data_IF_192566738770
#
_entry.id   IF_192566738770
#
_cell.length_a   1.000
_cell.length_b   1.000
_cell.length_c   1.000
_cell.angle_alpha   90.00
_cell.angle_beta   90.00
_cell.angle_gamma   90.00
#
_symmetry.space_group_name_H-M   'P 1'
#
loop_
_entity.id
_entity.type
_entity.pdbx_description
1 polymer ?
#
# COMPACT_ATOMS: atom_id res chain seq x y z
N UNK A 1 -22.15 23.67 74.79
CA UNK A 1 -22.30 23.14 73.21
C UNK A 1 -21.08 22.84 72.72
N UNK A 2 -20.41 22.07 72.64
CA UNK A 2 -19.58 21.77 71.28
C UNK A 2 -19.91 21.55 70.09
N UNK A 3 -19.58 22.54 69.23
CA UNK A 3 -19.72 22.62 68.14
C UNK A 3 -18.64 21.73 67.38
N UNK A 4 -18.96 20.47 66.86
CA UNK A 4 -18.33 19.66 65.79
C UNK A 4 -17.82 19.88 64.63
N UNK A 5 -16.68 20.23 64.41
CA UNK A 5 -16.89 20.86 62.87
C UNK A 5 -16.43 19.50 62.05
N UNK A 6 -17.37 18.61 60.78
CA UNK A 6 -16.64 18.11 59.98
C UNK A 6 -16.17 18.32 58.88
N UNK A 7 -14.71 18.00 59.13
CA UNK A 7 -13.46 18.51 57.80
C UNK A 7 -13.73 17.50 56.45
N UNK A 8 -14.98 17.48 55.92
CA UNK A 8 -14.41 16.63 54.43
C UNK A 8 -13.34 16.71 53.93
N UNK A 9 -12.60 15.85 53.95
CA UNK A 9 -11.06 15.73 52.94
C UNK A 9 -11.78 15.11 51.73
N UNK A 10 -11.97 15.89 50.69
CA UNK A 10 -12.12 15.59 49.31
C UNK A 10 -10.63 15.12 49.13
N UNK A 11 -10.54 13.37 49.01
CA UNK A 11 -9.65 13.08 48.75
C UNK A 11 -9.67 12.37 47.02
N UNK A 12 -8.96 13.45 46.20
CA UNK A 12 -9.27 14.09 44.73
C UNK A 12 -7.90 13.07 44.16
N UNK A 13 -8.10 11.27 43.75
CA UNK A 13 -7.50 10.49 43.06
C UNK A 13 -7.33 11.30 41.80
N UNK A 14 -6.29 11.70 41.71
CA UNK A 14 -6.20 12.22 40.14
C UNK A 14 -5.62 10.69 39.82
N UNK A 15 -6.83 9.98 38.81
CA UNK A 15 -6.63 9.28 37.89
C UNK A 15 -5.92 9.86 36.39
N UNK A 16 -4.34 9.69 36.43
CA UNK A 16 -3.53 9.88 35.11
C UNK A 16 -4.43 8.81 34.44
N UNK A 17 -5.22 9.86 33.54
CA UNK A 17 -5.56 9.09 32.19
C UNK A 17 -4.52 9.01 31.38
N UNK A 18 -3.60 7.95 31.21
CA UNK A 18 -2.68 8.46 29.50
C UNK A 18 -3.49 8.80 28.72
N UNK A 19 -3.74 10.06 27.92
CA UNK A 19 -4.22 10.13 26.69
C UNK A 19 -3.52 9.64 25.99
N UNK A 20 -4.14 8.92 24.77
CA UNK A 20 -3.61 8.73 23.46
C UNK A 20 -3.02 9.47 22.56
N UNK A 21 -1.70 8.99 22.33
CA UNK A 21 -0.96 10.18 21.80
C UNK A 21 -1.51 10.30 20.56
N UNK A 22 -2.39 11.25 19.86
CA UNK A 22 -2.95 11.69 18.80
C UNK A 22 -1.80 12.00 17.46
N UNK A 23 -0.87 12.21 17.75
CA UNK A 23 -0.06 12.44 17.14
C UNK A 23 0.86 10.66 16.51
N UNK A 24 0.51 9.74 17.58
CA UNK A 24 0.79 8.11 16.85
C UNK A 24 -0.11 7.49 16.15
N UNK A 25 -0.75 7.37 14.66
CA UNK A 25 -0.80 6.88 13.95
C UNK A 25 -0.71 5.51 14.22
N UNK A 26 -1.51 4.47 14.34
CA UNK A 26 -1.27 2.72 14.24
C UNK A 26 -2.75 2.33 13.05
N UNK A 27 -1.80 1.58 12.07
CA UNK A 27 -2.19 0.39 11.39
C UNK A 27 -2.32 -0.75 11.76
N UNK A 28 -3.49 -1.59 11.54
CA UNK A 28 -3.34 -3.17 12.04
C UNK A 28 -3.75 -3.98 10.19
N UNK A 29 -2.55 -4.41 10.16
CA UNK A 29 -2.39 -5.57 8.86
C UNK A 29 -2.83 -7.27 9.76
N UNK A 30 -3.78 -7.64 8.24
CA UNK A 30 -3.63 -8.93 8.37
C UNK A 30 -4.18 -9.47 7.03
N UNK A 31 -3.72 -10.91 7.03
CA UNK A 31 -3.51 -11.56 5.99
C UNK A 31 -2.52 -12.13 5.31
N UNK A 32 -2.03 -12.28 4.36
CA UNK A 32 -0.78 -13.12 4.21
C UNK A 32 0.72 -12.98 4.03
N UNK A 33 1.57 -13.26 3.57
CA UNK A 33 2.89 -13.63 3.17
C UNK A 33 2.95 -12.00 2.02
N UNK A 34 1.95 -11.62 1.46
CA UNK A 34 2.36 -10.15 0.63
C UNK A 34 2.21 -9.09 1.00
N UNK A 35 2.25 -9.53 2.53
CA UNK A 35 2.03 -7.77 3.37
C UNK A 35 3.67 -8.10 4.21
N UNK A 36 4.33 -9.22 4.34
CA UNK A 36 5.62 -9.10 5.06
C UNK A 36 6.62 -9.25 4.00
N UNK A 37 6.87 -9.83 3.20
CA UNK A 37 7.74 -10.38 2.39
C UNK A 37 7.89 -11.43 2.91
N UNK A 38 9.01 -12.55 2.08
CA UNK A 38 9.71 -14.25 2.40
C UNK A 38 10.85 -13.64 2.99
N UNK A 39 11.21 -14.47 4.38
CA UNK A 39 12.44 -13.62 5.04
C UNK A 39 12.73 -15.41 4.15
N UNK A 40 14.03 -15.34 3.16
CA UNK A 40 14.79 -16.08 3.38
C UNK A 40 15.86 -16.30 4.16
N UNK A 41 16.73 -17.59 3.93
CA UNK A 41 17.56 -18.00 5.41
C UNK A 41 18.87 -17.04 5.18
N UNK A 42 18.93 -15.92 4.69
CA UNK A 42 20.05 -15.19 4.64
C UNK A 42 19.88 -13.56 5.23
N UNK A 43 18.79 -13.80 5.04
CA UNK A 43 18.00 -11.93 5.31
C UNK A 43 17.28 -11.71 6.47
N UNK A 44 17.65 -10.90 7.35
CA UNK A 44 16.51 -10.35 8.37
C UNK A 44 15.25 -9.79 7.05
N UNK A 45 14.60 -10.41 8.38
CA UNK A 45 12.49 -10.23 7.54
C UNK A 45 12.61 -8.62 6.90
N UNK A 46 12.60 -8.76 5.39
CA UNK A 46 12.78 -7.73 4.78
C UNK A 46 11.17 -7.34 4.29
N UNK A 47 10.49 -6.46 5.06
CA UNK A 47 9.13 -6.08 4.94
C UNK A 47 8.83 -5.11 3.86
N UNK A 48 9.34 -5.35 2.64
CA UNK A 48 9.41 -4.16 1.44
C UNK A 48 8.30 -3.22 1.22
N UNK A 49 7.18 -3.72 1.94
CA UNK A 49 5.76 -3.40 1.51
C UNK A 49 5.19 -2.57 3.10
N UNK A 50 5.63 -2.86 4.02
CA UNK A 50 5.45 -1.76 5.19
C UNK A 50 6.42 -1.36 5.67
N UNK A 51 7.95 -1.06 5.29
CA UNK A 51 8.76 -0.27 5.03
C UNK A 51 8.31 0.90 3.98
N UNK A 52 8.42 0.74 2.63
CA UNK A 52 7.59 1.47 1.87
C UNK A 52 6.33 2.45 2.32
N UNK A 53 5.13 1.59 2.93
CA UNK A 53 3.85 2.69 3.80
C UNK A 53 4.72 3.23 4.79
N UNK A 54 5.13 3.13 5.91
CA UNK A 54 5.57 3.68 6.68
C UNK A 54 6.80 5.14 5.87
N UNK A 55 7.60 4.46 5.24
CA UNK A 55 8.50 5.89 4.74
C UNK A 55 7.09 6.62 4.11
N UNK A 56 6.16 6.29 3.39
CA UNK A 56 5.56 7.05 2.48
C UNK A 56 4.42 8.05 3.30
N UNK A 57 4.23 7.32 4.62
CA UNK A 57 3.26 7.54 5.60
C UNK A 57 3.82 9.18 6.36
N UNK A 58 5.37 9.09 6.43
CA UNK A 58 5.85 10.09 7.40
C UNK A 58 6.53 11.26 6.35
N UNK A 59 6.98 10.51 5.10
CA UNK A 59 7.31 12.05 4.32
C UNK A 59 5.38 12.71 4.21
N UNK A 60 4.36 11.97 4.35
CA UNK A 60 3.32 13.11 4.06
C UNK A 60 2.61 13.87 5.26
N UNK A 61 2.88 13.19 6.27
CA UNK A 61 2.41 13.45 7.54
C UNK A 61 3.61 13.95 8.66
N UNK A 62 4.33 14.97 8.22
CA UNK A 62 5.38 15.17 9.05
C UNK A 62 4.91 15.51 10.61
N UNK A 63 5.63 14.94 11.73
CA UNK A 63 5.03 14.78 12.85
C UNK A 63 4.25 14.14 13.38
N UNK A 64 4.16 12.87 12.72
CA UNK A 64 3.40 11.68 12.90
C UNK A 64 4.08 11.11 13.04
N UNK A 65 3.86 9.89 14.26
CA UNK A 65 4.55 8.39 14.18
C UNK A 65 3.60 7.33 14.16
N UNK A 66 4.57 6.50 12.94
CA UNK A 66 3.41 5.74 11.86
C UNK A 66 3.91 4.27 12.74
N UNK A 67 2.75 3.52 13.31
CA UNK A 67 3.05 2.03 14.07
C UNK A 67 2.05 1.46 13.00
N UNK A 68 2.76 0.09 13.06
CA UNK A 68 1.81 -0.93 12.68
C UNK A 68 1.80 -2.15 13.66
N UNK A 69 0.84 -2.98 13.57
CA UNK A 69 0.34 -4.13 13.97
C UNK A 69 -0.01 -5.11 13.43
N UNK A 70 0.92 -5.89 12.99
CA UNK A 70 0.42 -7.19 11.82
C UNK A 70 0.79 -8.68 12.49
N UNK A 71 -0.55 -9.21 12.02
CA UNK A 71 -0.91 -10.75 12.21
C UNK A 71 -1.04 -11.21 10.93
N UNK A 72 0.36 -11.98 10.32
CA UNK A 72 0.26 -12.41 9.13
C UNK A 72 0.74 -13.92 8.97
N UNK A 73 -0.40 -15.13 8.01
CA UNK A 73 -0.25 -16.23 7.85
C UNK A 73 0.24 -16.57 6.70
N UNK A 74 1.25 -17.85 6.54
CA UNK A 74 1.42 -17.83 4.72
C UNK A 74 0.43 -18.62 4.22
N UNK A 75 0.10 -18.52 3.44
CA UNK A 75 -0.75 -19.01 2.54
C UNK A 75 -1.84 -19.61 3.35
N UNK A 76 -2.35 -19.14 4.19
CA UNK A 76 -3.90 -19.50 4.73
C UNK A 76 -5.11 -18.42 4.15
N UNK A 77 -5.97 -18.98 4.03
CA UNK A 77 -7.67 -18.16 3.74
C UNK A 77 -7.54 -17.60 4.84
N UNK A 78 -8.46 -16.46 4.67
CA UNK A 78 -9.10 -15.35 5.42
C UNK A 78 -9.88 -15.55 6.66
N UNK A 79 -10.46 -16.77 6.49
CA UNK A 79 -11.17 -17.61 7.47
C UNK A 79 -10.04 -17.80 8.84
N UNK A 80 -8.96 -18.03 8.45
CA UNK A 80 -8.45 -17.81 9.84
C UNK A 80 -8.15 -16.60 10.89
N UNK A 81 -8.94 -15.70 10.10
CA UNK A 81 -8.86 -14.66 11.11
C UNK A 81 -10.82 -14.10 11.49
N UNK A 82 -11.64 -15.19 10.88
CA UNK A 82 -12.75 -15.33 11.13
C UNK A 82 -13.07 -15.66 12.78
N UNK A 83 -12.98 -15.32 13.72
CA UNK A 83 -12.79 -15.44 15.41
C UNK A 83 -14.38 -16.28 15.57
N UNK A 84 -15.50 -16.47 14.76
CA UNK A 84 -16.21 -17.45 15.06
C UNK A 84 -15.85 -19.25 14.74
N UNK A 85 -15.02 -18.87 12.86
CA UNK A 85 -14.74 -19.79 12.63
C UNK A 85 -13.23 -20.50 11.96
N UNK A 86 -12.61 -19.84 13.10
CA UNK A 86 -11.38 -20.09 12.75
C UNK A 86 -10.42 -21.75 13.47
N UNK A 87 -11.44 -21.81 14.09
CA UNK A 87 -11.10 -23.05 15.12
C UNK A 87 -11.13 -24.22 14.15
N UNK A 88 -12.56 -24.37 13.48
CA UNK A 88 -12.58 -25.01 12.26
C UNK A 88 -11.63 -25.53 11.41
N UNK A 89 -11.36 -24.11 11.08
CA UNK A 89 -10.15 -24.37 9.91
C UNK A 89 -8.97 -24.72 10.45
N UNK A 90 -8.63 -24.57 11.67
CA UNK A 90 -6.94 -24.47 12.47
C UNK A 90 -7.47 -26.16 12.30
N UNK A 91 -8.20 -27.08 13.05
CA UNK A 91 -8.40 -28.31 13.37
C UNK A 91 -8.01 -28.79 11.87
N UNK A 92 -7.91 -28.62 10.91
CA UNK A 92 -7.98 -29.26 9.73
C UNK A 92 -6.65 -29.09 8.41
N UNK A 93 -5.85 -27.99 9.58
CA UNK A 93 -4.64 -27.87 9.05
C UNK A 93 -3.67 -28.83 8.93
N UNK A 94 -3.15 -29.47 7.97
CA UNK A 94 -2.49 -30.75 7.32
C UNK A 94 -0.60 -30.26 7.55
N UNK A 95 -0.76 -29.01 6.50
CA UNK A 95 0.52 -28.42 6.70
C UNK A 95 1.31 -28.05 7.61
N UNK A 96 2.84 -28.00 7.79
CA UNK A 96 3.41 -28.29 8.54
C UNK A 96 3.69 -26.18 8.88
N UNK A 97 4.01 -25.83 7.68
CA UNK A 97 4.67 -24.20 7.42
C UNK A 97 3.50 -23.83 8.30
N UNK A 98 2.00 -23.80 7.79
CA UNK A 98 0.90 -23.22 8.16
C UNK A 98 0.67 -23.24 10.05
N UNK A 99 0.83 -24.55 10.41
CA UNK A 99 0.76 -25.07 11.95
C UNK A 99 1.47 -24.67 12.10
N UNK A 100 2.87 -23.92 11.72
CA UNK A 100 4.44 -23.57 12.74
C UNK A 100 3.48 -22.24 12.45
N UNK A 101 2.99 -21.44 12.06
CA UNK A 101 2.67 -20.08 11.71
C UNK A 101 1.95 -19.74 12.21
N UNK A 102 0.76 -21.07 12.41
CA UNK A 102 -0.50 -20.73 13.32
C UNK A 102 0.10 -20.81 14.90
N UNK A 103 0.74 -21.79 15.37
CA UNK A 103 1.15 -21.73 16.31
C UNK A 103 1.90 -20.55 17.20
N UNK A 104 2.64 -19.65 16.01
CA UNK A 104 3.67 -18.30 16.68
C UNK A 104 1.68 -17.87 17.29
N UNK A 105 1.04 -17.89 16.93
CA UNK A 105 -0.05 -16.72 17.72
C UNK A 105 -1.63 -17.58 18.14
N UNK A 106 -0.74 -18.92 18.92
CA UNK A 106 -1.82 -20.34 19.78
C UNK A 106 -2.69 -20.48 19.10
N UNK A 107 -2.60 -20.24 18.09
CA UNK A 107 -4.29 -21.19 16.86
C UNK A 107 -5.14 -20.31 16.78
N UNK A 108 -4.87 -18.77 17.15
CA UNK A 108 -5.96 -17.50 17.70
C UNK A 108 -5.34 -16.75 16.67
N UNK A 109 -5.10 -15.97 15.56
CA UNK A 109 -5.11 -15.34 14.73
C UNK A 109 -5.50 -13.93 14.99
N UNK A 110 -6.79 -14.05 15.14
CA UNK A 110 -7.89 -12.97 15.29
C UNK A 110 -7.40 -12.52 16.79
N UNK A 111 -7.84 -13.30 17.91
CA UNK A 111 -7.10 -12.99 19.40
C UNK A 111 -6.12 -12.37 19.67
N UNK A 112 -5.15 -13.26 18.80
CA UNK A 112 -3.32 -11.80 18.75
C UNK A 112 -3.55 -10.50 18.22
N UNK A 113 -4.48 -10.45 16.79
CA UNK A 113 -4.85 -9.30 16.43
C UNK A 113 -5.20 -8.10 17.54
N UNK A 114 -6.35 -8.77 17.91
CA UNK A 114 -7.02 -7.70 19.18
C UNK A 114 -6.50 -8.10 20.12
N UNK A 115 -5.33 -8.36 20.71
CA UNK A 115 -4.53 -8.57 22.24
C UNK A 115 -3.79 -7.12 21.58
N UNK A 116 -2.80 -7.34 20.68
CA UNK A 116 -1.64 -6.21 20.23
C UNK A 116 -2.84 -5.00 19.79
N UNK A 117 -3.24 -4.96 19.30
CA UNK A 117 -4.14 -3.88 18.68
C UNK A 117 -4.48 -3.39 20.36
N UNK A 118 -4.91 -4.33 21.21
CA UNK A 118 -5.39 -3.16 22.44
C UNK A 118 -4.16 -2.13 23.16
N UNK A 119 -3.11 -3.37 23.08
CA UNK A 119 -2.04 -2.50 23.63
C UNK A 119 -1.46 -1.75 23.11
N UNK A 120 -1.40 -1.45 21.26
CA UNK A 120 -0.94 -0.18 20.73
C UNK A 120 -2.01 1.03 21.00
N UNK A 121 -3.45 0.60 20.56
CA UNK A 121 -4.40 1.63 20.96
C UNK A 121 -4.19 2.29 22.33
N UNK A 122 -3.83 1.73 23.34
CA UNK A 122 -3.65 2.72 24.66
C UNK A 122 -2.55 3.30 24.78
N UNK A 123 -1.67 3.35 23.51
CA UNK A 123 -0.62 4.14 23.21
C UNK A 123 -0.78 5.72 22.11
N UNK A 124 -1.65 5.04 21.38
CA UNK A 124 -2.19 5.51 20.09
C UNK A 124 -3.35 5.67 19.25
N UNK A 125 -3.21 6.01 18.29
CA UNK A 125 -5.01 6.13 17.70
C UNK A 125 -4.56 4.92 16.08
N UNK A 126 -5.42 3.96 16.34
CA UNK A 126 -5.79 3.60 14.92
C UNK A 126 -6.41 4.25 13.81
N UNK A 127 -5.96 4.21 12.69
CA UNK A 127 -6.10 4.94 11.49
C UNK A 127 -6.84 3.95 10.62
N UNK A 128 -6.16 2.77 10.68
CA UNK A 128 -6.91 1.96 9.23
C UNK A 128 -6.41 0.15 9.85
N UNK A 129 -6.84 -0.39 8.83
CA UNK A 129 -6.83 -1.81 8.92
C UNK A 129 -6.65 -2.26 7.25
N UNK A 130 -5.19 -2.80 6.90
CA UNK A 130 -4.64 -3.33 6.05
C UNK A 130 -5.14 -5.02 5.53
N UNK A 131 -5.37 -5.26 4.65
CA UNK A 131 -5.72 -6.64 4.27
C UNK A 131 -4.82 -6.65 2.91
N UNK A 132 -4.19 -7.97 3.05
CA UNK A 132 -3.64 -8.45 1.76
C UNK A 132 -3.88 -9.82 1.52
N UNK A 133 -4.34 -10.10 0.76
CA UNK A 133 -4.61 -11.65 0.52
C UNK A 133 -3.66 -12.41 -1.20
N UNK A 134 -3.77 -13.66 -0.57
CA UNK A 134 -3.47 -14.13 -2.19
C UNK A 134 -4.28 -15.21 -2.74
N UNK A 135 -4.06 -16.19 -2.97
CA UNK A 135 -4.37 -17.13 -4.20
C UNK A 135 -5.28 -18.46 -3.18
N UNK A 136 -4.89 -18.55 -1.94
CA UNK A 136 -5.21 -19.21 -0.87
C UNK A 136 -7.14 -19.39 -0.57
N UNK A 137 -7.98 -18.19 -1.31
CA UNK A 137 -8.91 -18.06 -1.10
C UNK A 137 -9.62 -18.04 -2.25
N UNK A 138 -11.02 -18.85 -1.75
CA UNK A 138 -11.97 -18.56 -3.15
C UNK A 138 -12.67 -17.36 -3.08
N UNK A 139 -12.50 -16.11 -3.85
CA UNK A 139 -12.90 -15.03 -4.42
C UNK A 139 -14.43 -14.98 -4.74
N UNK A 140 -15.32 -15.25 -3.82
CA UNK A 140 -16.46 -14.48 -4.30
C UNK A 140 -17.63 -13.84 -3.32
N UNK A 141 -18.66 -14.09 -3.08
CA UNK A 141 -19.64 -13.28 -2.25
C UNK A 141 -19.26 -13.26 -1.17
N UNK A 142 -19.20 -14.81 -0.78
CA UNK A 142 -18.91 -15.19 0.91
C UNK A 142 -17.66 -14.68 1.05
N UNK A 143 -16.77 -14.79 0.56
CA UNK A 143 -15.31 -14.24 0.88
C UNK A 143 -15.49 -12.75 1.37
N UNK A 144 -16.45 -11.41 0.75
CA UNK A 144 -16.85 -10.92 0.48
C UNK A 144 -17.50 -10.16 2.07
N UNK A 145 -18.53 -11.34 1.65
CA UNK A 145 -18.96 -11.17 3.40
C UNK A 145 -18.21 -11.68 4.41
N UNK A 146 -17.60 -12.55 4.40
CA UNK A 146 -16.44 -12.70 5.30
C UNK A 146 -15.39 -11.62 5.75
N UNK A 147 -14.96 -11.12 4.87
CA UNK A 147 -13.94 -9.78 5.26
C UNK A 147 -14.91 -8.66 5.75
N UNK A 148 -15.98 -8.18 5.30
CA UNK A 148 -16.88 -8.04 6.01
C UNK A 148 -17.44 -7.79 7.17
N UNK A 149 -17.52 -9.27 7.46
CA UNK A 149 -17.74 -10.12 9.00
C UNK A 149 -16.67 -8.86 9.92
N UNK A 150 -14.99 -9.43 9.67
CA UNK A 150 -13.83 -9.86 10.19
C UNK A 150 -13.32 -7.92 10.27
N UNK A 151 -14.00 -7.78 9.55
CA UNK A 151 -13.69 -5.66 9.52
C UNK A 151 -15.06 -5.40 10.75
N UNK A 152 -16.03 -5.80 10.58
CA UNK A 152 -16.75 -4.91 12.26
C UNK A 152 -16.82 -5.37 13.23
N UNK A 153 -16.23 -7.15 13.29
CA UNK A 153 -15.56 -7.57 14.47
C UNK A 153 -14.27 -6.77 14.70
N UNK A 154 -13.57 -6.72 14.08
CA UNK A 154 -12.30 -5.16 14.25
C UNK A 154 -12.35 -4.43 15.53
N UNK A 155 -13.62 -3.67 14.22
CA UNK A 155 -14.24 -2.41 14.79
C UNK A 155 -14.45 -2.61 15.74
N UNK A 156 -15.80 -3.49 16.37
CA UNK A 156 -16.46 -3.50 17.47
C UNK A 156 -15.35 -4.10 19.02
N UNK A 157 -14.90 -4.64 18.73
CA UNK A 157 -13.91 -5.72 20.02
C UNK A 157 -12.81 -4.69 20.37
N UNK A 158 -12.74 -3.66 19.56
CA UNK A 158 -11.34 -2.62 19.62
C UNK A 158 -12.10 -1.04 20.52
N UNK A 159 -13.79 -1.24 20.01
CA UNK A 159 -14.43 0.21 20.02
C UNK A 159 -14.06 0.76 19.54
N UNK A 160 -13.18 0.74 17.86
CA UNK A 160 -13.46 1.81 16.94
C UNK A 160 -14.49 2.18 16.32
N UNK A 161 -14.35 3.94 15.87
CA UNK A 161 -15.57 4.23 14.82
C UNK A 161 -15.39 3.80 13.36
N UNK A 162 -16.06 2.71 13.01
CA UNK A 162 -16.06 2.79 11.29
C UNK A 162 -15.66 3.72 10.21
N UNK A 163 -16.14 4.71 10.74
CA UNK A 163 -15.79 6.09 9.53
C UNK A 163 -14.67 6.77 9.62
N UNK A 164 -13.80 6.30 10.66
CA UNK A 164 -12.60 6.85 10.56
C UNK A 164 -11.74 5.57 10.64
N UNK A 165 -11.72 4.78 10.39
CA UNK A 165 -10.69 3.56 10.73
C UNK A 165 -11.33 2.39 9.22
N UNK A 166 -10.50 3.04 7.64
CA UNK A 166 -10.91 2.30 6.51
C UNK A 166 -10.49 0.93 6.99
N UNK A 167 -10.87 0.41 5.69
CA UNK A 167 -10.08 -1.12 5.36
C UNK A 167 -9.41 -0.85 3.96
N UNK A 168 -8.34 -1.09 4.20
CA UNK A 168 -7.59 -1.19 2.77
C UNK A 168 -7.04 -2.59 2.12
N UNK A 169 -8.23 -2.90 1.25
CA UNK A 169 -7.88 -4.06 0.69
C UNK A 169 -7.07 -4.16 -0.88
N UNK A 170 -5.92 -4.75 -0.57
CA UNK A 170 -5.38 -4.53 -1.59
C UNK A 170 -5.58 -5.55 -2.94
N UNK A 171 -5.43 -5.18 -4.46
CA UNK A 171 -5.51 -6.56 -5.57
C UNK A 171 -4.35 -7.26 -5.54
N UNK A 172 -4.32 -8.15 -5.48
CA UNK A 172 -3.49 -9.51 -6.62
C UNK A 172 -2.38 -8.95 -7.19
N UNK A 173 -1.83 -9.96 -8.10
CA UNK A 173 -0.92 -9.38 -9.16
C UNK A 173 -1.71 -9.40 -10.51
N UNK A 174 -1.63 -8.32 -11.28
CA UNK A 174 -2.66 -8.30 -12.08
C UNK A 174 -2.18 -9.16 -13.30
N UNK A 175 -3.12 -9.48 -14.58
CA UNK A 175 -3.04 -10.39 -15.61
C UNK A 175 -1.92 -10.05 -16.57
N UNK A 176 -1.86 -8.43 -16.54
CA UNK A 176 -0.71 -7.97 -17.63
C UNK A 176 1.16 -8.36 -17.09
N UNK A 177 0.78 -8.88 -15.86
CA UNK A 177 2.37 -8.92 -15.13
C UNK A 177 2.16 -10.53 -15.18
N UNK A 178 1.55 -11.41 -15.95
CA UNK A 178 0.92 -13.00 -16.02
C UNK A 178 0.48 -13.32 -14.27
N UNK A 179 -0.01 -12.14 -13.56
CA UNK A 179 -0.77 -12.72 -12.27
C UNK A 179 -1.59 -14.16 -11.85
N UNK A 180 -1.42 -14.94 -11.32
CA UNK A 180 -1.82 -16.27 -11.19
C UNK A 180 -3.21 -16.58 -10.67
N UNK A 181 -3.40 -15.38 -9.69
CA UNK A 181 -4.35 -14.86 -9.09
C UNK A 181 -5.16 -13.78 -9.70
N UNK A 182 -5.36 -13.30 -10.86
CA UNK A 182 -5.33 -12.19 -11.30
C UNK A 182 -7.14 -11.80 -11.12
N UNK A 183 -7.90 -12.72 -11.54
CA UNK A 183 -9.26 -12.97 -11.61
C UNK A 183 -9.80 -12.51 -10.23
N UNK A 184 -9.24 -12.73 -9.19
CA UNK A 184 -9.93 -12.76 -7.90
C UNK A 184 -9.71 -10.42 -7.66
N UNK A 185 -9.32 -10.10 -8.67
CA UNK A 185 -9.29 -8.52 -8.66
C UNK A 185 -10.81 -8.23 -9.45
N UNK A 186 -11.34 -8.94 -9.79
CA UNK A 186 -12.78 -8.68 -10.15
C UNK A 186 -13.66 -9.07 -8.85
N UNK A 187 -13.34 -9.15 -7.64
CA UNK A 187 -14.22 -9.32 -6.74
C UNK A 187 -13.68 -8.56 -5.65
N UNK A 188 -12.38 -8.36 -5.06
CA UNK A 188 -11.53 -7.55 -4.49
C UNK A 188 -12.11 -6.27 -4.82
N UNK A 189 -12.30 -5.87 -6.09
CA UNK A 189 -12.55 -4.13 -6.99
C UNK A 189 -14.23 -3.96 -6.73
N UNK A 190 -15.31 -4.98 -6.14
CA UNK A 190 -16.36 -4.84 -5.47
C UNK A 190 -16.43 -4.71 -4.04
N UNK A 191 -15.63 -4.36 -3.61
CA UNK A 191 -15.32 -4.72 -1.90
C UNK A 191 -16.13 -3.37 -1.75
N UNK A 192 -16.15 -2.41 -2.22
CA UNK A 192 -16.97 -1.20 -1.38
C UNK A 192 -18.23 -1.14 -1.64
N UNK A 193 -18.57 -1.95 -2.50
CA UNK A 193 -20.48 -2.28 -2.38
C UNK A 193 -20.95 -2.90 -1.80
N UNK A 194 -19.96 -3.47 -1.49
CA UNK A 194 -20.40 -5.04 0.15
C UNK A 194 -20.06 -3.88 1.53
N UNK A 195 -19.14 -2.87 1.77
CA UNK A 195 -18.21 -2.83 2.89
C UNK A 195 -17.56 -0.79 2.42
N UNK A 196 -18.76 0.16 2.73
CA UNK A 196 -18.85 1.11 2.88
C UNK A 196 -17.45 2.10 3.05
N UNK A 197 -17.10 1.48 3.93
CA UNK A 197 -16.16 1.86 4.62
C UNK A 197 -14.62 0.97 4.06
N UNK A 198 -14.06 0.74 2.68
CA UNK A 198 -13.52 -0.04 2.52
C UNK A 198 -12.92 0.78 0.79
N UNK A 199 -11.36 0.73 0.79
CA UNK A 199 -10.46 1.08 -0.25
C UNK A 199 -10.10 0.40 -0.81
N UNK A 200 -10.34 0.01 -1.97
CA UNK A 200 -9.19 -0.90 -2.81
C UNK A 200 -7.75 -0.38 -3.07
N UNK A 201 -6.86 -0.90 -2.62
CA UNK A 201 -5.49 -0.80 -3.37
C UNK A 201 -5.04 -1.50 -4.39
N UNK A 202 -4.66 -0.29 -5.45
CA UNK A 202 -4.87 -1.05 -6.81
C UNK A 202 -2.92 -1.59 -7.02
N UNK A 203 -2.85 -2.63 -7.53
CA UNK A 203 -1.61 -3.41 -7.84
C UNK A 203 -1.01 -2.86 -9.01
N UNK A 204 -1.06 -2.01 -10.32
CA UNK A 204 -0.78 -1.65 -11.29
C UNK A 204 0.75 -0.68 -11.32
N UNK A 205 1.29 -1.22 -12.01
CA UNK A 205 2.66 -1.18 -12.20
C UNK A 205 3.42 -1.89 -10.27
N UNK A 206 3.38 -3.00 -9.91
CA UNK A 206 3.62 -3.52 -9.07
C UNK A 206 4.22 -4.91 -9.77
N UNK A 207 5.55 -5.23 -10.40
CA UNK A 207 5.71 -6.33 -10.69
C UNK A 207 6.02 -7.62 -9.80
N UNK A 208 5.73 -8.48 -10.81
CA UNK A 208 5.50 -10.09 -9.64
C UNK A 208 7.13 -11.19 -10.19
N UNK A 209 7.41 -11.51 -8.78
CA UNK A 209 8.50 -12.19 -8.84
C UNK A 209 7.94 -13.59 -10.17
N UNK A 210 8.93 -14.45 -9.95
CA UNK A 210 9.07 -15.41 -11.60
C UNK A 210 8.36 -16.33 -11.04
N UNK A 211 7.31 -16.63 -9.64
CA UNK A 211 6.55 -17.34 -9.52
C UNK A 211 4.97 -16.82 -9.58
N UNK A 212 5.04 -15.46 -10.44
CA UNK A 212 3.73 -14.75 -10.75
C UNK A 212 2.57 -15.32 -9.28
N UNK A 213 3.12 -15.41 -8.14
CA UNK A 213 1.93 -15.44 -6.84
C UNK A 213 2.85 -13.98 -6.14
N UNK A 214 3.77 -13.85 -5.81
CA UNK A 214 4.00 -13.12 -4.87
C UNK A 214 4.82 -11.53 -6.03
N UNK A 215 4.62 -10.23 -5.45
CA UNK A 215 5.43 -9.54 -5.71
C UNK A 215 6.88 -9.48 -6.05
N UNK A 216 7.42 -8.92 -6.90
CA UNK A 216 8.79 -9.04 -7.02
C UNK A 216 9.39 -7.53 -5.42
N UNK A 217 10.60 -7.40 -5.15
CA UNK A 217 10.76 -6.33 -4.06
C UNK A 217 10.38 -4.63 -4.70
N UNK A 218 10.32 -4.04 -5.91
CA UNK A 218 10.17 -3.29 -6.51
C UNK A 218 8.59 -3.36 -6.14
N UNK A 219 7.87 -4.10 -6.49
CA UNK A 219 6.27 -4.38 -6.42
C UNK A 219 5.99 -4.49 -5.00
N UNK A 220 6.23 -5.07 -4.49
CA UNK A 220 6.00 -4.58 -2.90
C UNK A 220 6.21 -3.00 -2.05
N UNK A 221 7.24 -2.02 -2.91
CA UNK A 221 7.94 -1.38 -2.09
C UNK A 221 6.58 -0.34 -3.50
N UNK A 222 6.36 -0.63 -4.19
CA UNK A 222 4.98 0.40 -5.10
C UNK A 222 3.77 0.11 -4.26
N UNK A 223 3.24 -1.36 -3.72
CA UNK A 223 1.96 -1.46 -3.49
C UNK A 223 2.42 -1.04 -2.11
N UNK A 224 3.34 -0.99 -1.36
CA UNK A 224 3.58 -0.53 0.27
C UNK A 224 3.25 0.88 -0.04
N UNK A 225 3.69 2.02 -1.03
CA UNK A 225 3.64 3.10 -1.66
C UNK A 225 2.04 3.67 -1.69
N UNK A 226 1.06 2.44 -2.22
CA UNK A 226 -0.42 3.08 -2.59
C UNK A 226 -1.08 2.76 -1.36
N UNK A 227 -0.50 1.83 -0.93
CA UNK A 227 -1.34 1.51 0.56
C UNK A 227 -1.35 2.72 1.25
N UNK A 228 -0.21 3.57 1.08
CA UNK A 228 0.05 5.02 2.15
C UNK A 228 -0.79 5.89 1.32
N UNK A 229 -0.97 6.16 0.57
CA UNK A 229 -1.52 6.74 -0.48
C UNK A 229 -2.94 7.03 -0.08
N UNK A 230 -4.04 5.89 -0.25
CA UNK A 230 -5.14 4.97 -0.19
C UNK A 230 -5.69 5.01 1.74
N UNK A 231 -4.25 4.78 2.70
CA UNK A 231 -5.06 5.27 3.61
C UNK A 231 -4.94 6.60 4.32
N UNK A 232 -4.11 7.52 3.64
CA UNK A 232 -4.62 9.26 3.84
C UNK A 232 -5.55 9.86 2.87
N UNK A 233 -5.70 9.43 1.83
CA UNK A 233 -7.21 9.47 1.18
C UNK A 233 -8.56 8.72 2.47
N UNK A 234 -8.12 7.65 3.05
CA UNK A 234 -9.25 7.18 3.74
C UNK A 234 -9.41 8.15 5.02
N UNK A 235 -8.87 8.90 5.42
CA UNK A 235 -8.84 9.40 6.68
C UNK A 235 -9.42 10.85 6.03
N UNK A 236 -9.82 11.36 4.99
CA UNK A 236 -9.65 12.22 4.18
C UNK A 236 -8.70 14.12 4.18
N UNK A 237 -7.26 12.93 4.18
CA UNK A 237 -6.10 13.80 4.28
C UNK A 237 -6.12 13.75 2.89
N UNK A 238 -6.12 15.36 2.21
CA UNK A 238 -5.41 15.80 1.02
C UNK A 238 -4.24 15.85 0.63
N UNK A 239 -4.05 14.80 -0.48
CA UNK A 239 -2.38 14.73 -1.04
C UNK A 239 -2.24 15.75 -1.90
N UNK A 240 -1.20 16.28 -1.92
CA UNK A 240 -1.03 17.30 -3.41
C UNK A 240 -1.59 16.20 -4.39
N UNK A 241 -2.13 16.93 -5.71
CA UNK A 241 -2.80 16.25 -6.54
C UNK A 241 -1.64 15.64 -7.02
N UNK A 242 -1.94 14.45 -7.25
CA UNK A 242 -0.64 13.71 -7.81
C UNK A 242 -1.34 13.42 -9.38
N UNK A 243 -0.28 14.05 -9.47
CA UNK A 243 -0.77 14.07 -11.73
C UNK A 243 -0.72 12.85 -12.08
N UNK A 244 -2.07 12.80 -12.34
CA UNK A 244 -2.66 11.36 -13.24
C UNK A 244 -2.00 11.77 -14.73
N UNK A 245 -1.38 10.76 -14.94
CA UNK A 245 -0.27 10.44 -16.04
C UNK A 245 -1.29 9.75 -16.88
N UNK A 246 -2.52 9.95 -17.88
CA UNK A 246 -3.23 9.02 -18.12
C UNK A 246 -3.00 8.32 -19.39
N UNK A 247 -1.95 9.00 -20.23
CA UNK A 247 -1.44 7.76 -21.19
C UNK A 247 0.02 8.59 -21.90
N UNK A 248 0.50 7.32 -22.16
CA UNK A 248 1.53 7.77 -23.12
C UNK A 248 1.52 7.08 -24.58
N UNK A 249 1.62 8.04 -25.40
CA UNK A 249 1.71 7.47 -26.72
C UNK A 249 3.03 7.92 -27.22
N UNK A 250 3.34 6.43 -27.91
CA UNK A 250 4.71 6.29 -28.29
C UNK A 250 4.45 6.80 -29.63
N UNK A 251 5.12 7.84 -30.46
CA UNK A 251 5.72 7.90 -31.68
C UNK A 251 6.98 8.37 -32.55
N UNK A 252 6.99 7.06 -32.85
CA UNK A 252 8.47 6.62 -33.52
C UNK A 252 8.60 7.46 -34.79
N UNK A 253 9.61 8.87 -35.22
CA UNK A 253 9.52 9.18 -36.16
C UNK A 253 10.71 8.41 -36.78
N UNK A 254 10.57 8.03 -38.20
CA UNK A 254 11.23 6.67 -38.74
C UNK A 254 12.78 7.20 -38.85
N UNK A 255 13.22 6.03 -37.93
CA UNK A 255 14.72 5.98 -37.70
C UNK A 255 14.87 4.06 -36.79
N UNK A 256 15.52 3.67 -38.18
CA UNK A 256 15.09 1.91 -37.65
C UNK A 256 15.94 1.29 -36.99
N UNK A 257 16.09 2.17 -35.89
CA UNK A 257 17.62 1.72 -34.82
C UNK A 257 17.07 1.63 -33.20
N UNK A 258 16.79 3.51 -32.88
CA UNK A 258 16.42 3.80 -31.62
C UNK A 258 15.38 3.31 -31.30
N UNK A 259 15.73 2.58 -30.33
CA UNK A 259 14.31 2.31 -28.97
C UNK A 259 14.89 3.05 -27.46
N UNK A 260 13.50 3.56 -27.21
CA UNK A 260 13.68 4.46 -25.99
C UNK A 260 12.12 3.95 -25.27
N UNK A 261 12.59 2.84 -23.92
CA UNK A 261 11.54 2.96 -23.19
C UNK A 261 10.90 3.58 -22.28
N UNK A 262 10.16 4.05 -21.99
CA UNK A 262 9.69 5.27 -21.02
C UNK A 262 8.77 4.45 -19.48
N UNK A 263 8.81 5.08 -18.89
CA UNK A 263 8.45 4.74 -17.20
C UNK A 263 8.12 5.62 -16.37
N UNK A 264 6.23 5.94 -16.03
CA UNK A 264 6.25 6.83 -15.18
C UNK A 264 5.81 6.81 -13.93
N UNK A 265 6.29 6.84 -12.63
CA UNK A 265 6.12 6.55 -11.12
C UNK A 265 5.00 7.18 -10.90
N UNK A 266 4.47 6.99 -10.14
CA UNK A 266 3.34 7.80 -9.02
C UNK A 266 3.85 8.90 -8.32
N UNK A 267 4.89 9.09 -8.92
CA UNK A 267 5.55 10.44 -7.70
C UNK A 267 5.76 11.06 -9.03
N UNK A 268 5.31 11.08 -10.27
CA UNK A 268 5.42 11.94 -11.43
C UNK A 268 7.23 11.89 -12.08
N UNK A 269 7.77 10.80 -11.72
CA UNK A 269 8.97 10.48 -12.21
C UNK A 269 8.90 9.83 -13.57
N UNK A 270 9.38 10.49 -14.66
CA UNK A 270 9.61 9.42 -15.64
C UNK A 270 11.16 9.45 -15.75
N UNK A 271 11.03 7.90 -15.74
CA UNK A 271 12.41 7.05 -16.35
C UNK A 271 12.49 6.62 -17.94
N UNK A 272 13.42 6.83 -18.46
CA UNK A 272 13.93 6.60 -19.76
C UNK A 272 14.97 5.41 -19.68
N UNK A 273 14.92 4.19 -20.91
CA UNK A 273 15.77 3.62 -20.62
C UNK A 273 16.32 3.99 -22.82
N UNK A 274 17.41 4.07 -23.07
CA UNK A 274 17.50 3.79 -24.49
C UNK A 274 18.49 2.77 -24.55
N UNK A 275 18.39 2.32 -25.94
CA UNK A 275 19.50 1.66 -26.64
C UNK A 275 20.68 1.97 -27.21
N UNK A 276 20.43 2.89 -27.42
CA UNK A 276 21.75 4.13 -27.39
C UNK A 276 21.48 5.10 -26.75
N UNK A 277 22.96 5.90 -26.20
CA UNK A 277 23.21 7.28 -25.11
C UNK A 277 22.06 8.65 -25.74
N UNK A 278 21.26 8.91 -24.66
CA UNK A 278 20.66 9.71 -24.82
C UNK A 278 21.48 11.19 -24.56
N UNK A 279 21.48 11.81 -25.67
CA UNK A 279 22.69 13.50 -25.33
C UNK A 279 21.99 14.21 -25.14
N UNK A 280 20.59 14.34 -25.71
CA UNK A 280 19.78 15.97 -25.47
C UNK A 280 17.97 14.94 -25.28
N UNK A 281 17.42 16.42 -24.47
CA UNK A 281 15.73 15.76 -24.27
C UNK A 281 15.29 17.22 -24.37
N UNK A 282 14.10 17.19 -24.93
CA UNK A 282 13.09 18.30 -25.09
C UNK A 282 12.27 18.24 -24.58
N UNK A 283 11.66 18.81 -23.84
CA UNK A 283 10.30 18.87 -23.69
C UNK A 283 9.03 19.93 -24.31
N UNK A 284 8.28 20.04 -25.10
CA UNK A 284 7.40 20.76 -25.58
C UNK A 284 6.11 20.83 -25.27
N UNK A 285 5.28 22.12 -25.47
CA UNK A 285 3.90 22.13 -25.24
C UNK A 285 3.01 21.78 -26.22
N UNK A 286 1.49 21.41 -26.02
CA UNK A 286 0.56 21.03 -26.76
C UNK A 286 0.52 21.49 -28.28
N UNK A 287 1.39 22.75 -28.24
CA UNK A 287 1.38 23.44 -29.55
C UNK A 287 2.83 23.41 -30.50
N UNK A 288 3.68 22.58 -29.77
CA UNK A 288 4.58 22.35 -30.32
C UNK A 288 6.12 23.33 -29.55
N UNK A 289 5.65 24.13 -28.80
CA UNK A 289 6.51 25.07 -28.46
C UNK A 289 7.49 24.13 -27.10
N UNK A 290 8.63 24.77 -27.49
CA UNK A 290 9.87 24.09 -26.21
C UNK A 290 9.38 24.83 -25.29
N UNK A 291 9.24 24.02 -24.02
CA UNK A 291 9.03 24.19 -22.55
C UNK A 291 10.40 24.53 -22.02
N UNK A 292 10.99 23.42 -22.50
CA UNK A 292 12.58 23.07 -21.89
C UNK A 292 13.46 22.50 -22.48
N UNK A 293 14.76 22.44 -22.37
CA UNK A 293 15.68 21.72 -23.29
C UNK A 293 16.73 21.23 -22.32
N UNK A 294 16.95 20.60 -22.36
CA UNK A 294 17.81 19.99 -21.56
C UNK A 294 19.12 19.12 -22.22
N UNK A 295 20.57 19.67 -22.65
CA UNK A 295 21.85 18.89 -23.07
C UNK A 295 22.37 18.29 -21.93
N UNK A 296 22.62 16.80 -22.42
CA UNK A 296 23.35 15.94 -21.48
C UNK A 296 24.71 15.60 -21.54
N UNK A 297 25.43 16.42 -20.48
CA UNK A 297 27.05 16.89 -20.87
C UNK A 297 27.62 15.41 -20.77
N UNK A 298 27.20 13.99 -20.01
CA UNK A 298 27.67 12.99 -20.37
C UNK A 298 25.93 12.18 -20.87
N UNK A 299 26.34 11.73 -22.32
CA UNK A 299 25.19 10.82 -22.37
C UNK A 299 25.18 9.19 -21.91
N UNK A 300 24.04 8.94 -21.41
CA UNK A 300 23.90 7.58 -20.59
C UNK A 300 22.42 7.35 -21.31
N UNK A 301 22.52 5.65 -21.19
CA UNK A 301 21.40 5.15 -21.91
C UNK A 301 20.40 5.46 -20.53
N UNK A 302 20.43 5.90 -19.85
CA UNK A 302 19.05 6.39 -18.32
C UNK A 302 18.67 7.72 -17.98
N UNK A 303 18.35 7.86 -18.27
CA UNK A 303 17.97 9.60 -17.97
C UNK A 303 16.36 9.39 -17.12
N UNK A 304 16.19 10.23 -15.77
CA UNK A 304 15.04 10.66 -15.16
C UNK A 304 14.97 12.00 -14.83
N UNK A 305 13.52 12.40 -15.93
CA UNK A 305 12.78 13.77 -15.51
C UNK A 305 11.59 13.85 -14.82
N UNK A 306 11.63 14.67 -13.70
CA UNK A 306 10.74 15.04 -12.75
C UNK A 306 9.72 16.09 -13.60
N UNK A 307 8.21 15.33 -13.96
CA UNK A 307 7.15 15.89 -14.40
C UNK A 307 6.34 16.93 -13.56
N UNK A 308 6.63 17.13 -12.17
CA UNK A 308 5.98 17.90 -11.18
C UNK A 308 7.03 19.58 -11.64
N UNK A 309 7.79 19.59 -12.31
CA UNK A 309 8.30 20.78 -12.82
C UNK A 309 7.78 21.25 -14.03
N UNK A 310 7.23 20.84 -14.92
CA UNK A 310 6.17 21.10 -15.98
C UNK A 310 4.87 21.29 -15.83
N UNK A 311 4.21 22.42 -16.82
CA UNK A 311 2.87 22.71 -16.75
C UNK A 311 1.89 21.45 -16.85
N UNK A 312 0.72 21.91 -16.12
CA UNK A 312 -0.29 20.55 -16.50
C UNK A 312 -0.62 20.38 -17.72
N UNK A 313 -1.43 19.47 -18.30
CA UNK A 313 -1.79 19.06 -19.90
C UNK A 313 -0.85 18.23 -20.29
N UNK A 314 -1.18 18.53 -22.01
CA UNK A 314 -0.58 17.58 -22.97
C UNK A 314 0.41 17.99 -23.10
N UNK A 315 1.78 17.21 -22.74
CA UNK A 315 3.38 17.61 -23.69
C UNK A 315 3.61 16.50 -24.33
N UNK A 316 4.71 16.95 -25.03
CA UNK A 316 5.90 15.96 -25.85
C UNK A 316 7.24 15.71 -25.21
N UNK A 317 7.53 14.75 -25.18
CA UNK A 317 8.98 14.78 -24.39
C UNK A 317 9.86 14.01 -25.72
N UNK A 318 10.80 14.80 -26.14
CA UNK A 318 11.97 14.32 -27.10
C UNK A 318 13.25 13.82 -26.52
N UNK A 319 13.33 12.45 -26.72
CA UNK A 319 14.43 12.46 -26.64
C UNK A 319 15.63 12.04 -27.71
N UNK A 320 16.55 12.57 -27.87
CA UNK A 320 17.79 12.81 -28.71
C UNK A 320 18.63 11.66 -28.50
N UNK A 321 19.18 10.92 -28.92
CA UNK A 321 20.26 10.03 -29.15
C UNK A 321 21.32 10.02 -29.62
N UNK A 322 22.60 9.04 -29.43
CA UNK A 322 23.51 9.36 -31.16
C UNK A 322 23.35 8.82 -32.33
N UNK A 323 21.72 8.09 -31.94
CA UNK A 323 21.68 7.56 -33.27
C UNK A 323 20.39 7.33 -33.90
N UNK A 324 19.83 8.67 -33.43
CA UNK A 324 18.30 9.30 -33.57
C UNK A 324 17.08 9.77 -32.33
N UNK A 325 16.63 10.03 -32.69
CA UNK A 325 15.11 10.54 -31.71
C UNK A 325 14.19 9.93 -31.62
N UNK A 326 13.54 10.04 -30.36
CA UNK A 326 12.16 9.31 -30.39
C UNK A 326 11.22 10.19 -29.48
N UNK A 327 10.15 10.35 -29.57
CA UNK A 327 8.79 11.17 -29.36
C UNK A 327 7.69 10.21 -28.16
N UNK A 328 7.73 10.99 -27.14
CA UNK A 328 6.46 10.62 -26.53
C UNK A 328 5.53 11.75 -25.89
N UNK A 329 4.34 11.35 -26.49
CA UNK A 329 3.29 12.31 -26.04
C UNK A 329 2.67 12.01 -24.61
N UNK A 330 2.38 12.99 -23.47
CA UNK A 330 2.04 12.45 -22.24
C UNK A 330 0.81 13.53 -22.01
N UNK A 331 -0.11 13.06 -20.89
CA UNK A 331 -0.93 14.01 -20.71
C UNK A 331 -0.64 14.47 -18.81
N UNK A 332 0.00 15.50 -19.04
CA UNK A 332 1.12 15.80 -17.36
C UNK A 332 0.13 16.26 -16.74
#
# INVERSE_FOLDING_TARGET
MKKFIFSLVLFLMSISVNAQDQNYWIYLVIGQENMVGKANAESKSYDFLLDSFVKTMSENVPGKRIGVVAVTLPTSPIVAFDKDNYRNYVSKVTDESNKKALGKYDNNPYGQLISMARTAKSKGVVKGIMLQQDGSDDYNDAWQKRVKKIYYNIIRDLSLDSTKVPLLIGEVGRAEYGGKYAAANKVIGKMNRVLQYSLVVPSENCPLADDKIYYSKEGFEHLGHRYAIKALQGIGFELPEVRKTTSITKQTIDHKTVEVGVNISDKGILSATANSPITKISVQNEAGNSIKEIDIAEPAKTYSLDLNKFPQGKITIIFYTTEGEQLFTINN
#
